data_IF_680311447259
#
_entry.id   IF_680311447259
#
_cell.length_a   1.000
_cell.length_b   1.000
_cell.length_c   1.000
_cell.angle_alpha   90.00
_cell.angle_beta   90.00
_cell.angle_gamma   90.00
#
_symmetry.space_group_name_H-M   'P 1'
#
loop_
_entity.id
_entity.type
_entity.pdbx_description
1 polymer ?
#
# COMPACT_ATOMS: atom_id res chain seq x y z
N UNK A 1 -18.59 0.74 -2.17
CA UNK A 1 -17.96 2.00 -2.47
C UNK A 1 -16.97 2.38 -2.23
N UNK A 2 -16.61 3.07 -0.70
CA UNK A 2 -16.23 3.18 0.38
C UNK A 2 -14.26 3.20 0.51
N UNK A 3 -14.10 1.80 -0.08
CA UNK A 3 -12.94 1.30 -0.68
C UNK A 3 -12.47 2.13 -1.60
N UNK A 4 -12.99 2.58 -2.67
CA UNK A 4 -12.88 2.58 -3.85
C UNK A 4 -12.17 4.04 -3.66
N UNK A 5 -13.01 4.99 -3.46
CA UNK A 5 -12.68 6.60 -2.62
C UNK A 5 -11.41 6.71 -1.84
N UNK A 6 -11.32 5.68 -0.90
CA UNK A 6 -10.29 5.94 0.11
C UNK A 6 -8.86 5.20 -1.21
N UNK A 7 -8.89 4.22 -1.62
CA UNK A 7 -8.14 3.75 -2.67
C UNK A 7 -7.45 5.22 -3.49
N UNK A 8 -8.49 5.77 -4.07
CA UNK A 8 -8.55 7.14 -5.13
C UNK A 8 -7.16 8.19 -4.19
N UNK A 9 -7.94 8.62 -3.07
CA UNK A 9 -7.41 9.56 -2.40
C UNK A 9 -6.31 9.19 -1.89
N UNK A 10 -5.97 7.79 -1.11
CA UNK A 10 -4.38 7.46 -1.33
C UNK A 10 -3.23 7.69 -2.10
N UNK A 11 -4.57 7.29 -3.22
CA UNK A 11 -2.90 7.03 -4.95
C UNK A 11 -2.87 8.76 -4.73
N UNK A 12 -3.55 10.23 -5.02
CA UNK A 12 -3.45 10.91 -4.90
C UNK A 12 -2.46 11.79 -3.75
N UNK A 13 -3.35 11.48 -2.93
CA UNK A 13 -1.79 11.88 -1.44
C UNK A 13 -0.27 11.27 -1.77
N UNK A 14 -0.22 10.60 -2.35
CA UNK A 14 0.82 9.66 -2.42
C UNK A 14 1.32 10.68 -3.66
N UNK A 15 0.82 11.24 -4.83
CA UNK A 15 1.61 11.72 -6.11
C UNK A 15 1.24 13.50 -4.99
N UNK A 16 0.84 13.65 -4.65
CA UNK A 16 0.63 15.33 -3.71
C UNK A 16 2.32 15.28 -3.30
N UNK A 17 2.31 14.18 -2.14
CA UNK A 17 3.63 14.29 -1.24
C UNK A 17 4.71 14.10 -2.70
N UNK A 18 4.72 13.50 -3.42
CA UNK A 18 5.70 13.32 -4.17
C UNK A 18 6.02 14.24 -4.79
N UNK A 19 5.31 15.16 -5.54
CA UNK A 19 5.31 16.09 -6.20
C UNK A 19 6.02 17.35 -5.23
N UNK A 20 5.30 17.80 -4.14
CA UNK A 20 5.90 18.61 -2.86
C UNK A 20 7.71 18.31 -3.12
N UNK A 21 7.89 16.92 -2.47
CA UNK A 21 9.00 16.63 -2.24
C UNK A 21 9.75 16.74 -3.70
N UNK A 22 9.60 16.80 -4.92
CA UNK A 22 10.30 17.03 -6.35
C UNK A 22 10.38 18.51 -6.23
N UNK A 23 9.72 19.58 -5.66
CA UNK A 23 9.84 21.07 -5.36
C UNK A 23 10.99 21.61 -4.77
N UNK A 24 10.92 20.35 -3.38
CA UNK A 24 12.08 20.99 -2.83
C UNK A 24 12.90 20.36 -2.96
N UNK A 25 13.55 19.48 -3.35
CA UNK A 25 14.88 19.23 -4.15
C UNK A 25 15.02 19.96 -5.44
N UNK A 26 14.18 20.56 -6.27
CA UNK A 26 14.90 20.48 -7.18
C UNK A 26 15.09 22.67 -6.90
N UNK A 27 13.83 23.17 -6.28
CA UNK A 27 14.06 24.43 -5.97
C UNK A 27 14.11 24.90 -4.43
N UNK A 28 15.06 25.30 -4.65
CA UNK A 28 14.65 26.13 -3.08
C UNK A 28 14.07 27.08 -2.98
N UNK A 29 12.77 26.39 -2.91
CA UNK A 29 11.56 27.66 -3.19
C UNK A 29 11.34 28.50 -1.76
N UNK A 30 11.23 30.08 -2.18
CA UNK A 30 10.62 29.97 -0.46
C UNK A 30 9.40 29.81 -0.73
N UNK A 31 9.04 29.77 0.34
CA UNK A 31 8.23 29.01 1.95
C UNK A 31 6.45 29.23 1.10
N UNK A 32 6.20 30.33 0.41
CA UNK A 32 5.07 31.20 -0.32
C UNK A 32 5.07 30.32 -1.38
N UNK A 33 5.53 29.68 -2.33
CA UNK A 33 5.70 29.13 -3.22
C UNK A 33 5.53 27.73 -3.39
N UNK A 34 5.67 26.76 -1.78
CA UNK A 34 5.89 25.73 -1.72
C UNK A 34 4.16 25.63 -1.37
N UNK A 35 3.84 26.33 -0.29
CA UNK A 35 2.10 27.03 0.06
C UNK A 35 1.29 26.50 -1.44
N UNK A 36 1.54 27.21 -2.53
CA UNK A 36 0.90 27.31 -3.56
C UNK A 36 0.21 26.33 -4.24
N UNK A 37 1.70 25.58 -4.20
CA UNK A 37 1.75 24.11 -4.66
C UNK A 37 0.54 22.88 -4.27
N UNK A 38 1.15 23.18 -2.68
CA UNK A 38 0.31 21.97 -1.67
C UNK A 38 -1.19 22.39 -2.25
N UNK A 39 -1.45 23.71 -2.19
CA UNK A 39 -3.22 24.08 -2.38
C UNK A 39 -3.34 23.76 -3.52
N UNK A 40 -2.52 23.98 -4.41
CA UNK A 40 -3.32 23.49 -5.59
C UNK A 40 -3.11 21.63 -5.57
N UNK A 41 -2.13 21.08 -4.90
CA UNK A 41 -2.67 19.77 -5.18
C UNK A 41 -3.81 19.13 -3.94
N UNK A 42 -3.77 19.63 -2.96
CA UNK A 42 -5.40 19.31 -2.30
C UNK A 42 -6.38 20.07 -3.06
N UNK A 43 -6.17 21.18 -3.75
CA UNK A 43 -7.84 21.14 -4.58
C UNK A 43 -8.11 20.18 -5.41
N UNK A 44 -6.61 19.87 -6.44
CA UNK A 44 -7.17 18.47 -6.79
C UNK A 44 -7.72 17.70 -6.41
N UNK A 45 -7.34 16.94 -5.48
CA UNK A 45 -7.41 15.65 -4.23
C UNK A 45 -9.02 16.03 -4.31
N UNK A 46 -9.23 17.47 -4.10
CA UNK A 46 -10.44 17.51 -3.37
C UNK A 46 -11.79 17.69 -4.53
N UNK A 47 -11.42 17.94 -5.88
CA UNK A 47 -11.67 18.05 -6.97
C UNK A 47 -12.01 16.52 -7.65
N UNK A 48 -10.83 15.49 -7.43
CA UNK A 48 -11.02 14.14 -7.89
C UNK A 48 -12.00 13.76 -6.94
N UNK A 49 -12.12 13.80 -5.70
CA UNK A 49 -13.12 13.13 -4.59
C UNK A 49 -14.31 13.40 -5.00
N UNK A 50 -14.48 14.73 -4.80
CA UNK A 50 -16.39 15.39 -5.68
C UNK A 50 -16.39 14.69 -7.36
N UNK A 51 -15.79 14.64 -8.12
CA UNK A 51 -16.00 14.19 -9.30
C UNK A 51 -16.47 12.96 -8.93
N UNK A 52 -15.73 11.73 -8.42
CA UNK A 52 -15.64 10.46 -8.16
C UNK A 52 -17.21 10.34 -7.16
N UNK A 53 -17.37 11.32 -6.15
CA UNK A 53 -18.69 11.80 -5.47
C UNK A 53 -19.56 11.42 -5.83
N UNK A 54 -19.73 12.33 -7.09
CA UNK A 54 -21.04 12.95 -7.83
C UNK A 54 -21.10 11.13 -9.28
N UNK A 55 -20.27 11.31 -9.58
CA UNK A 55 -20.52 9.48 -10.74
C UNK A 55 -21.14 8.77 -9.69
N UNK A 56 -20.36 8.39 -8.28
CA UNK A 56 -20.84 7.25 -7.92
C UNK A 56 -22.18 7.54 -7.71
N UNK A 57 -22.88 8.30 -6.61
CA UNK A 57 -23.99 8.88 -6.45
C UNK A 57 -25.14 9.02 -7.11
N UNK A 58 -24.48 9.56 -8.73
CA UNK A 58 -26.05 9.64 -9.83
C UNK A 58 -25.79 8.20 -10.15
N UNK A 59 -25.57 7.27 -9.83
CA UNK A 59 -25.61 5.59 -9.94
C UNK A 59 -26.52 4.90 -9.22
N UNK A 60 -26.10 5.66 -7.73
CA UNK A 60 -26.88 4.54 -6.77
C UNK A 60 -28.45 5.31 -6.66
N UNK A 61 -29.06 5.98 -7.13
CA UNK A 61 -29.92 6.86 -7.50
C UNK A 61 -30.92 6.06 -8.37
N UNK A 62 -30.46 6.03 -9.59
CA UNK A 62 -30.66 5.42 -10.86
C UNK A 62 -31.30 3.86 -10.49
N UNK A 63 -30.20 2.98 -9.53
CA UNK A 63 -30.47 1.59 -9.05
C UNK A 63 -31.73 1.49 -8.28
N UNK A 64 -31.55 2.78 -7.41
CA UNK A 64 -33.37 2.72 -6.33
C UNK A 64 -34.13 2.88 -7.15
N UNK A 65 -34.16 3.50 -8.38
CA UNK A 65 -35.47 3.83 -8.79
C UNK A 65 -36.16 2.46 -9.81
N UNK A 66 -34.99 1.47 -10.03
CA UNK A 66 -35.35 -0.13 -11.35
C UNK A 66 -36.01 -0.80 -9.68
N UNK A 67 -35.07 -0.88 -8.79
CA UNK A 67 -35.56 -2.13 -7.79
C UNK A 67 -36.98 -1.92 -6.83
N UNK A 68 -37.19 -0.84 -7.32
CA UNK A 68 -38.93 -1.00 -6.41
C UNK A 68 -39.81 -1.78 -6.91
N UNK A 69 -39.95 -1.91 -8.56
CA UNK A 69 -40.55 -2.22 -9.17
C UNK A 69 -41.06 -3.56 -8.83
N UNK A 70 -39.79 -4.52 -9.30
CA UNK A 70 -39.83 -6.22 -8.99
C UNK A 70 -39.60 -6.82 -7.76
N UNK A 71 -39.87 -6.34 -6.52
CA UNK A 71 -40.37 -7.40 -5.14
C UNK A 71 -41.20 -8.43 -5.06
N UNK A 72 -41.87 -8.97 -6.54
CA UNK A 72 -43.18 -10.28 -6.15
C UNK A 72 -42.76 -11.03 -6.88
N UNK A 73 -41.70 -11.66 -7.21
CA UNK A 73 -41.36 -13.22 -7.57
C UNK A 73 -40.65 -13.88 -6.35
N UNK A 74 -40.41 -14.42 -5.58
CA UNK A 74 -39.37 -15.16 -4.69
C UNK A 74 -38.75 -16.57 -5.17
N UNK A 75 -38.02 -16.59 -5.95
CA UNK A 75 -37.64 -18.49 -6.53
C UNK A 75 -36.80 -18.04 -5.51
N UNK A 76 -36.34 -19.53 -4.95
CA UNK A 76 -35.38 -19.88 -4.57
C UNK A 76 -34.11 -21.07 -5.28
N UNK A 77 -33.80 -20.02 -5.84
CA UNK A 77 -32.58 -20.36 -7.14
C UNK A 77 -31.15 -20.08 -5.92
N UNK A 78 -30.27 -21.15 -6.03
CA UNK A 78 -28.72 -21.63 -5.28
C UNK A 78 -27.95 -20.52 -5.35
N UNK A 79 -27.28 -19.03 -5.58
CA UNK A 79 -26.65 -18.55 -5.82
C UNK A 79 -25.39 -19.32 -5.54
N UNK A 80 -24.87 -19.91 -6.93
CA UNK A 80 -23.23 -20.27 -7.05
C UNK A 80 -22.78 -18.84 -6.98
N UNK A 81 -21.52 -18.76 -5.85
CA UNK A 81 -20.33 -17.38 -5.97
C UNK A 81 -19.84 -16.32 -7.14
N UNK A 82 -20.87 -16.23 -8.22
CA UNK A 82 -20.64 -15.55 -9.63
C UNK A 82 -19.55 -14.65 -9.10
N UNK A 83 -18.72 -13.68 -10.14
CA UNK A 83 -18.21 -12.72 -9.53
C UNK A 83 -19.30 -11.53 -9.82
N UNK A 84 -20.43 -10.99 -8.34
CA UNK A 84 -21.37 -10.06 -8.56
C UNK A 84 -21.09 -8.87 -8.81
N UNK A 85 -19.80 -8.04 -9.22
CA UNK A 85 -19.40 -7.17 -10.14
C UNK A 85 -19.95 -7.14 -11.64
N UNK A 86 -19.73 -8.02 -12.25
CA UNK A 86 -20.43 -8.38 -13.91
C UNK A 86 -22.00 -8.06 -13.81
N UNK A 87 -22.92 -9.03 -13.12
CA UNK A 87 -24.22 -8.68 -13.23
C UNK A 87 -24.74 -7.31 -12.69
N UNK A 88 -23.82 -6.30 -11.79
CA UNK A 88 -24.69 -5.24 -11.79
C UNK A 88 -24.28 -4.10 -12.74
N UNK A 89 -23.57 -4.23 -13.45
CA UNK A 89 -23.10 -3.23 -14.98
C UNK A 89 -23.73 -3.48 -16.41
N UNK A 90 -24.07 -4.97 -16.46
CA UNK A 90 -25.15 -5.52 -17.85
C UNK A 90 -25.56 -4.50 -18.77
N UNK A 91 -26.32 -3.95 -17.90
CA UNK A 91 -27.25 -3.00 -18.84
C UNK A 91 -27.18 -1.91 -18.97
N UNK A 92 -25.80 -1.10 -18.70
CA UNK A 92 -25.61 0.32 -19.49
C UNK A 92 -24.13 -0.19 -19.47
N UNK A 93 -23.43 -0.17 -20.87
CA UNK A 93 -21.99 -0.42 -21.12
C UNK A 93 -21.07 0.91 -21.17
N UNK A 94 -21.86 1.98 -21.63
CA UNK A 94 -21.25 3.01 -21.06
C UNK A 94 -20.84 3.96 -19.72
N UNK A 95 -22.18 3.30 -18.80
CA UNK A 95 -22.25 3.32 -17.41
C UNK A 95 -20.63 2.82 -16.88
N UNK A 96 -20.53 1.66 -17.74
CA UNK A 96 -19.31 0.69 -17.20
C UNK A 96 -18.23 1.26 -17.69
N UNK A 97 -18.19 2.05 -19.01
CA UNK A 97 -16.70 2.43 -19.61
C UNK A 97 -16.19 3.87 -18.53
N UNK A 98 -17.66 4.65 -18.35
CA UNK A 98 -17.26 5.49 -17.74
C UNK A 98 -16.81 5.42 -16.02
N UNK A 99 -17.02 4.40 -15.39
CA UNK A 99 -16.70 4.27 -14.27
C UNK A 99 -15.28 3.23 -14.10
N UNK A 100 -15.45 2.81 -15.18
CA UNK A 100 -13.51 2.42 -15.58
C UNK A 100 -12.78 3.79 -16.00
N UNK A 101 -13.05 4.34 -16.59
CA UNK A 101 -12.44 5.55 -17.09
C UNK A 101 -12.17 6.37 -15.68
N UNK A 102 -13.04 6.62 -14.94
CA UNK A 102 -12.95 7.82 -13.82
C UNK A 102 -12.30 7.08 -12.73
N UNK A 103 -12.59 5.74 -12.29
CA UNK A 103 -12.05 5.15 -10.91
C UNK A 103 -11.12 4.52 -11.38
N UNK A 104 -11.04 4.06 -12.44
CA UNK A 104 -9.61 3.29 -13.05
C UNK A 104 -8.10 4.39 -13.52
N UNK A 105 -8.81 4.83 -14.97
CA UNK A 105 -7.74 5.52 -15.14
C UNK A 105 -7.41 6.58 -14.74
N UNK A 106 -8.60 7.67 -14.36
CA UNK A 106 -8.07 9.17 -13.88
C UNK A 106 -7.75 8.65 -12.29
N UNK A 107 -8.31 7.88 -11.42
CA UNK A 107 -7.88 7.97 -10.21
C UNK A 107 -6.77 7.02 -9.86
N UNK A 108 -6.56 5.85 -10.51
CA UNK A 108 -5.55 5.08 -10.42
C UNK A 108 -4.24 5.33 -11.23
N UNK A 109 -4.64 5.64 -12.42
CA UNK A 109 -3.59 4.48 -13.08
C UNK A 109 -2.39 6.08 -13.39
N UNK A 110 -3.37 7.03 -13.76
CA UNK A 110 -2.83 8.65 -13.65
C UNK A 110 -1.76 8.85 -12.58
N UNK A 111 -2.24 9.40 -11.51
CA UNK A 111 -1.56 9.31 -10.11
C UNK A 111 -0.35 8.46 -10.26
N UNK A 112 -0.32 7.41 -10.47
CA UNK A 112 0.60 6.29 -10.27
C UNK A 112 1.71 6.96 -11.43
N UNK A 113 1.12 6.98 -13.01
CA UNK A 113 2.42 7.37 -13.51
C UNK A 113 2.64 8.79 -13.60
N UNK A 114 2.14 9.39 -12.79
CA UNK A 114 2.50 10.67 -12.13
C UNK A 114 3.50 10.76 -11.39
N UNK A 115 3.28 9.95 -10.77
CA UNK A 115 4.18 9.72 -9.28
C UNK A 115 5.99 8.82 -9.87
N UNK A 116 5.41 8.12 -10.35
CA UNK A 116 6.64 6.97 -11.28
C UNK A 116 7.91 8.38 -11.60
N UNK A 117 6.58 8.96 -13.02
CA UNK A 117 7.26 10.05 -13.61
C UNK A 117 8.21 11.12 -13.07
N UNK A 118 7.59 11.22 -11.87
CA UNK A 118 8.53 12.58 -11.13
C UNK A 118 9.17 11.72 -10.21
N UNK A 119 9.25 10.84 -9.83
CA UNK A 119 10.57 9.65 -9.29
C UNK A 119 11.36 9.64 -9.99
N UNK A 120 11.06 9.66 -11.08
CA UNK A 120 12.57 8.76 -11.73
C UNK A 120 12.99 9.86 -12.32
N UNK A 121 12.44 11.54 -12.47
CA UNK A 121 13.24 12.42 -12.53
C UNK A 121 14.17 13.07 -11.36
N UNK A 122 13.60 12.70 -10.15
CA UNK A 122 13.88 12.73 -9.10
C UNK A 122 15.54 11.89 -8.79
N UNK A 123 15.63 10.73 -9.29
CA UNK A 123 16.63 9.88 -9.37
C UNK A 123 17.83 10.60 -10.24
N UNK A 124 17.43 10.39 -11.26
CA UNK A 124 17.99 11.14 -12.44
C UNK A 124 18.82 12.45 -12.11
N UNK A 125 18.02 13.17 -11.36
CA UNK A 125 18.37 14.92 -10.80
C UNK A 125 19.29 14.64 -9.65
N UNK A 126 19.23 13.58 -8.82
CA UNK A 126 20.10 13.54 -7.45
C UNK A 126 21.71 12.75 -8.47
N UNK A 127 21.28 12.13 -9.21
CA UNK A 127 22.32 11.06 -10.01
C UNK A 127 23.60 12.17 -10.62
N UNK A 128 22.85 13.23 -11.23
CA UNK A 128 23.34 14.39 -12.02
C UNK A 128 23.96 14.96 -11.02
N UNK A 129 23.29 15.71 -9.42
CA UNK A 129 23.90 16.18 -8.59
C UNK A 129 25.11 15.84 -8.29
N UNK A 130 25.24 14.27 -8.04
CA UNK A 130 26.20 13.61 -7.58
C UNK A 130 27.71 13.30 -8.19
N UNK A 131 27.43 13.40 -9.63
CA UNK A 131 28.42 13.17 -11.01
C UNK A 131 29.03 14.63 -10.92
N UNK A 132 28.22 15.71 -11.14
CA UNK A 132 28.90 17.32 -10.73
C UNK A 132 29.97 17.24 -9.57
N UNK A 133 29.23 17.26 -8.38
CA UNK A 133 30.18 16.93 -6.98
C UNK A 133 31.39 16.25 -6.90
N UNK A 134 31.36 14.76 -7.66
CA UNK A 134 32.21 14.26 -7.57
C UNK A 134 33.26 14.97 -8.41
N UNK A 135 33.14 15.49 -9.22
CA UNK A 135 33.96 15.94 -9.96
C UNK A 135 34.68 17.41 -9.46
N UNK A 136 34.02 17.95 -8.39
CA UNK A 136 34.53 19.38 -8.06
C UNK A 136 35.04 18.73 -6.44
N UNK A 137 35.06 17.55 -5.93
CA UNK A 137 35.06 17.26 -4.26
C UNK A 137 36.26 17.16 -4.20
N UNK A 138 37.14 16.59 -5.33
CA UNK A 138 38.33 16.75 -4.59
C UNK A 138 39.25 17.00 -3.91
N UNK A 139 38.46 18.31 -3.49
CA UNK A 139 39.36 19.46 -2.42
C UNK A 139 38.36 19.70 -1.35
N UNK A 140 37.54 19.24 -1.00
CA UNK A 140 36.60 19.66 0.58
C UNK A 140 35.82 18.26 1.21
N UNK A 141 36.34 17.57 2.05
CA UNK A 141 36.26 16.44 2.68
C UNK A 141 35.50 16.30 3.79
N UNK A 142 34.89 17.38 4.42
CA UNK A 142 34.51 16.81 5.97
C UNK A 142 32.45 16.89 5.91
N UNK A 143 31.75 17.17 4.65
CA UNK A 143 29.93 17.15 5.45
C UNK A 143 29.21 16.49 4.58
N UNK A 144 29.40 15.23 4.79
CA UNK A 144 28.85 13.58 4.02
C UNK A 144 27.89 13.27 5.17
N UNK A 145 27.09 13.77 6.13
CA UNK A 145 26.61 12.85 7.18
C UNK A 145 24.92 13.23 5.83
N UNK A 146 24.23 14.60 5.70
CA UNK A 146 23.03 15.15 5.52
C UNK A 146 22.46 14.30 4.21
N UNK A 147 22.91 13.52 3.52
CA UNK A 147 22.86 13.31 2.09
C UNK A 147 22.22 12.02 2.11
N UNK A 148 22.69 11.19 3.15
CA UNK A 148 22.06 9.90 3.46
C UNK A 148 20.55 9.16 3.34
N UNK A 149 20.31 10.24 3.76
CA UNK A 149 18.79 10.22 4.20
C UNK A 149 17.94 10.37 3.53
N UNK A 150 18.25 11.37 3.06
CA UNK A 150 17.10 11.55 1.20
C UNK A 150 17.08 10.35 0.45
N UNK A 151 18.59 10.07 0.44
CA UNK A 151 18.49 8.14 -1.18
C UNK A 151 17.45 7.66 -0.69
N UNK A 152 17.50 6.93 0.99
CA UNK A 152 16.35 6.45 0.89
C UNK A 152 15.10 6.30 0.89
N UNK A 153 14.66 7.45 1.47
CA UNK A 153 13.18 7.51 1.13
C UNK A 153 12.62 7.60 -0.22
N UNK A 154 14.11 8.55 -1.51
CA UNK A 154 13.41 8.38 -2.53
C UNK A 154 13.35 7.15 -3.32
N UNK A 155 14.75 5.62 -3.20
CA UNK A 155 14.55 4.55 -3.48
C UNK A 155 12.67 3.79 -3.05
N UNK A 156 12.85 4.37 -1.52
CA UNK A 156 11.12 3.89 -0.93
C UNK A 156 10.05 3.95 -2.07
N UNK A 157 9.97 5.15 -2.60
CA UNK A 157 8.63 5.81 -3.36
C UNK A 157 8.97 5.26 -4.85
N UNK A 158 10.07 5.22 -5.15
CA UNK A 158 10.35 4.86 -6.35
C UNK A 158 9.63 3.40 -6.93
N UNK A 159 10.51 2.39 -5.40
CA UNK A 159 9.64 0.49 -5.68
C UNK A 159 8.44 0.92 -5.37
N UNK A 160 7.99 1.67 -4.29
CA UNK A 160 6.44 1.63 -3.97
C UNK A 160 5.34 2.02 -5.58
N UNK A 161 6.29 3.08 -6.38
CA UNK A 161 5.61 3.54 -7.67
C UNK A 161 5.61 2.59 -8.51
N UNK A 162 6.80 1.56 -8.57
CA UNK A 162 6.92 1.14 -9.98
C UNK A 162 5.99 -0.91 -9.51
N UNK A 163 6.12 -1.18 -8.28
CA UNK A 163 5.21 -2.01 -8.16
C UNK A 163 3.84 -1.62 -8.29
N UNK A 164 3.42 -0.39 -7.52
CA UNK A 164 1.75 -0.24 -7.83
C UNK A 164 1.50 -0.33 -9.66
N UNK A 165 2.50 0.55 -10.11
CA UNK A 165 2.14 0.22 -11.57
C UNK A 165 1.61 -1.12 -12.54
N UNK A 166 3.53 -1.63 -11.99
CA UNK A 166 2.72 -3.19 -12.50
C UNK A 166 1.96 -3.89 -11.99
N UNK A 167 1.55 -4.14 -10.72
CA UNK A 167 0.30 -4.83 -10.22
C UNK A 167 -1.19 -3.70 -10.66
N UNK A 168 -1.59 -2.66 -10.70
CA UNK A 168 -2.04 -2.01 -11.33
C UNK A 168 -2.72 -1.75 -12.97
N UNK A 169 -1.56 -1.75 -13.60
CA UNK A 169 -1.56 -1.75 -15.28
C UNK A 169 -2.27 -2.48 -15.82
N UNK A 170 -1.97 -4.44 -15.45
CA UNK A 170 -2.38 -5.53 -16.08
C UNK A 170 -4.21 -4.91 -15.76
N UNK A 171 -4.33 -5.28 -14.81
CA UNK A 171 -5.56 -4.98 -14.76
C UNK A 171 -6.83 -4.10 -15.13
N UNK A 172 -5.84 -3.20 -15.09
CA UNK A 172 -7.07 -1.53 -16.15
C UNK A 172 -7.09 -2.22 -17.51
N UNK A 173 -5.84 -2.99 -17.98
CA UNK A 173 -5.79 -3.11 -19.63
C UNK A 173 -6.62 -4.31 -19.32
N UNK A 174 -6.57 -5.59 -19.42
CA UNK A 174 -7.82 -6.77 -18.77
C UNK A 174 -9.32 -6.16 -18.80
N UNK A 175 -9.49 -5.37 -18.40
CA UNK A 175 -10.84 -4.69 -17.74
C UNK A 175 -11.02 -3.94 -19.40
N UNK A 176 -10.88 -3.17 -19.36
CA UNK A 176 -10.46 -2.04 -20.97
C UNK A 176 -10.85 -3.79 -22.13
N UNK A 177 -10.22 -4.38 -21.95
CA UNK A 177 -10.47 -5.33 -22.96
C UNK A 177 -11.78 -6.14 -22.84
N UNK A 178 -11.84 -6.52 -21.64
CA UNK A 178 -13.31 -7.43 -20.89
C UNK A 178 -14.45 -6.20 -21.58
N UNK A 179 -14.38 -5.32 -21.21
CA UNK A 179 -15.38 -3.93 -21.99
C UNK A 179 -16.06 -4.20 -23.58
N UNK A 180 -14.59 -4.20 -24.15
CA UNK A 180 -14.52 -4.18 -25.92
C UNK A 180 -14.97 -5.75 -26.33
N UNK A 181 -14.46 -6.53 -25.65
CA UNK A 181 -14.79 -8.34 -26.10
C UNK A 181 -16.55 -8.43 -25.72
N UNK A 182 -17.30 -7.77 -24.63
CA UNK A 182 -18.37 -7.77 -24.66
C UNK A 182 -18.22 -9.73 -23.23
N UNK A 183 -17.47 -9.48 -22.59
CA UNK A 183 -17.04 -10.35 -22.19
C UNK A 183 -17.51 -12.17 -22.71
N UNK A 184 -17.68 -12.34 -23.90
CA UNK A 184 -17.56 -13.52 -24.59
C UNK A 184 -16.50 -14.67 -24.71
N UNK A 185 -15.55 -14.01 -23.85
CA UNK A 185 -14.25 -14.83 -23.67
C UNK A 185 -13.93 -15.20 -22.42
N UNK A 186 -14.08 -16.53 -22.41
CA UNK A 186 -13.94 -17.06 -21.08
C UNK A 186 -12.49 -16.86 -20.32
N UNK A 187 -11.46 -16.83 -21.32
CA UNK A 187 -9.77 -16.90 -21.38
C UNK A 187 -9.89 -14.94 -20.38
N UNK A 188 -10.52 -14.50 -20.83
CA UNK A 188 -10.44 -13.09 -20.51
C UNK A 188 -11.19 -12.98 -18.83
N UNK A 189 -11.89 -13.40 -18.75
CA UNK A 189 -12.60 -13.66 -17.51
C UNK A 189 -11.80 -14.09 -16.93
N UNK A 190 -10.67 -15.59 -16.86
CA UNK A 190 -9.70 -16.12 -16.14
C UNK A 190 -8.29 -14.82 -15.87
N UNK A 191 -8.31 -13.98 -16.70
CA UNK A 191 -7.02 -12.87 -16.88
C UNK A 191 -7.38 -12.43 -15.68
N UNK A 192 -8.95 -11.79 -15.77
CA UNK A 192 -9.54 -10.44 -15.11
C UNK A 192 -9.62 -10.77 -13.67
N UNK A 193 -9.63 -12.16 -13.21
CA UNK A 193 -9.39 -12.91 -11.33
C UNK A 193 -8.12 -12.92 -10.96
N UNK A 194 -6.85 -13.38 -11.92
CA UNK A 194 -5.76 -12.89 -11.64
C UNK A 194 -5.31 -11.10 -11.92
N UNK A 195 -5.35 -11.02 -12.31
CA UNK A 195 -5.03 -9.14 -12.12
C UNK A 195 -6.30 -8.56 -10.95
N UNK A 196 -7.45 -9.09 -11.27
CA UNK A 196 -7.83 -8.38 -9.55
C UNK A 196 -7.43 -9.04 -8.27
N UNK A 197 -6.79 -10.18 -8.14
CA UNK A 197 -6.01 -10.85 -6.81
C UNK A 197 -4.37 -10.26 -6.24
N UNK A 198 -3.60 -10.12 -8.11
CA UNK A 198 -2.88 -9.22 -7.97
C UNK A 198 -3.24 -7.51 -7.70
N UNK A 199 -3.94 -7.13 -8.00
CA UNK A 199 -4.26 -5.82 -7.57
C UNK A 199 -4.53 -5.38 -5.81
N UNK A 200 -5.41 -6.99 -5.33
CA UNK A 200 -5.44 -7.05 -3.25
C UNK A 200 -3.90 -7.12 -3.10
N UNK A 201 -2.76 -7.88 -4.03
CA UNK A 201 -1.21 -7.98 -3.43
C UNK A 201 -1.08 -6.79 -3.13
N UNK A 202 -1.08 -5.63 -3.84
CA UNK A 202 -0.64 -4.50 -4.25
C UNK A 202 -0.35 -3.74 -3.05
N UNK A 203 -1.71 -3.98 -2.22
CA UNK A 203 -1.21 -3.21 -0.52
C UNK A 203 -0.82 -3.86 0.50
N UNK A 204 -0.34 -5.12 -0.14
CA UNK A 204 0.58 -5.62 1.01
C UNK A 204 2.29 -5.02 0.33
N UNK A 205 2.11 -4.87 -0.53
CA UNK A 205 3.73 -4.58 -1.23
C UNK A 205 3.86 -3.15 -0.60
N UNK A 206 3.72 -2.49 -0.09
CA UNK A 206 4.11 -1.12 0.71
C UNK A 206 4.80 -1.25 1.88
N UNK A 207 4.08 -2.76 2.92
CA UNK A 207 4.97 -2.83 4.39
C UNK A 207 6.14 -3.84 3.65
N UNK A 208 6.35 -4.51 2.46
CA UNK A 208 7.74 -5.09 2.45
C UNK A 208 8.60 -3.85 2.05
N UNK A 209 8.07 -3.28 1.17
CA UNK A 209 9.06 -2.14 0.77
C UNK A 209 9.65 -1.48 1.36
N UNK A 210 8.45 -0.71 2.65
CA UNK A 210 9.31 -0.35 3.67
C UNK A 210 10.22 -1.02 4.45
N UNK A 211 9.61 -2.62 4.68
CA UNK A 211 11.07 -3.23 4.96
C UNK A 211 12.17 -3.43 4.48
N UNK A 212 11.95 -3.51 3.14
CA UNK A 212 13.35 -3.63 2.25
C UNK A 212 14.48 -2.24 2.37
N UNK A 213 13.56 -1.24 2.08
CA UNK A 213 14.13 -0.13 1.50
C UNK A 213 14.47 1.05 2.88
N UNK A 214 13.46 0.90 4.01
CA UNK A 214 13.96 2.28 5.05
C UNK A 214 14.81 1.40 6.50
N UNK A 215 15.69 1.67 6.47
CA UNK A 215 16.50 1.43 7.76
C UNK A 215 16.10 1.83 8.74
N UNK A 216 15.64 2.62 9.38
CA UNK A 216 14.64 2.87 10.26
C UNK A 216 14.03 2.08 10.51
N UNK A 217 13.06 1.99 9.79
CA UNK A 217 11.88 0.95 9.79
C UNK A 217 12.36 -0.23 10.65
N UNK A 218 13.20 -1.00 9.66
CA UNK A 218 14.19 -2.15 9.38
C UNK A 218 14.15 -2.64 11.19
N UNK A 219 15.03 -1.33 11.72
CA UNK A 219 15.25 -1.02 13.04
C UNK A 219 14.37 -1.66 14.35
N UNK A 220 13.12 -0.65 13.64
CA UNK A 220 12.27 -1.17 14.74
C UNK A 220 11.37 -2.05 14.57
N UNK A 221 10.74 -2.20 13.66
CA UNK A 221 10.80 -3.89 13.69
C UNK A 221 11.45 -5.44 14.22
N UNK A 222 13.07 -4.84 13.82
CA UNK A 222 13.69 -6.21 14.96
C UNK A 222 13.73 -5.67 16.30
N UNK A 223 13.82 -4.02 16.64
CA UNK A 223 13.18 -4.68 17.99
C UNK A 223 12.15 -4.95 18.55
N UNK A 224 10.60 -4.88 18.09
CA UNK A 224 9.51 -5.11 18.26
C UNK A 224 9.44 -6.62 18.33
N UNK A 225 10.20 -7.02 17.10
CA UNK A 225 10.34 -9.05 17.33
C UNK A 225 11.23 -9.46 18.50
N UNK A 226 12.23 -8.80 19.01
CA UNK A 226 13.24 -9.49 19.75
C UNK A 226 12.12 -8.83 21.16
N UNK A 227 11.80 -7.60 21.30
CA UNK A 227 10.25 -8.03 22.60
C UNK A 227 9.59 -8.52 22.59
N UNK A 228 8.97 -9.01 21.74
CA UNK A 228 7.90 -10.01 21.56
C UNK A 228 8.58 -11.42 21.81
N UNK A 229 9.24 -11.49 21.41
CA UNK A 229 10.01 -13.26 21.72
C UNK A 229 10.61 -12.86 22.78
N UNK A 230 11.26 -12.01 23.70
CA UNK A 230 11.77 -12.20 24.74
C UNK A 230 10.80 -12.09 25.89
N UNK A 231 9.66 -11.53 25.50
CA UNK A 231 8.11 -12.52 26.28
C UNK A 231 7.74 -13.77 26.21
N UNK A 232 7.88 -13.94 25.12
CA UNK A 232 7.75 -15.15 24.93
C UNK A 232 8.61 -16.67 25.56
N UNK A 233 10.06 -16.28 25.64
CA UNK A 233 11.29 -16.98 26.66
C UNK A 233 10.86 -16.71 27.91
N UNK A 234 10.52 -15.65 28.12
CA UNK A 234 9.83 -15.49 29.61
C UNK A 234 9.02 -16.59 30.45
N UNK A 235 8.23 -16.26 29.43
CA UNK A 235 6.79 -17.47 29.35
C UNK A 235 7.45 -18.57 29.70
N UNK A 236 7.88 -19.11 28.92
CA UNK A 236 8.57 -20.80 28.54
C UNK A 236 9.42 -20.53 29.94
N UNK A 237 10.24 -19.82 30.83
CA UNK A 237 11.24 -19.84 31.56
C UNK A 237 10.00 -20.17 33.10
N UNK A 238 9.17 -19.55 33.05
CA UNK A 238 8.35 -19.28 33.89
C UNK A 238 7.20 -20.61 34.60
N UNK A 239 7.30 -21.41 33.30
CA UNK A 239 6.40 -22.71 33.52
C UNK A 239 7.32 -23.85 33.73
N UNK A 240 8.72 -23.54 33.74
CA UNK A 240 9.43 -24.51 34.37
C UNK A 240 10.08 -25.03 35.20
N UNK A 241 9.89 -24.01 36.53
CA UNK A 241 10.21 -24.69 37.47
C UNK A 241 9.19 -25.26 38.70
N UNK A 242 8.58 -26.20 38.93
CA UNK A 242 7.84 -26.59 39.86
C UNK A 242 7.80 -28.33 40.53
N UNK A 243 8.34 -28.77 39.20
CA UNK A 243 8.95 -30.46 39.46
C UNK A 243 10.09 -30.96 39.76
N UNK A 244 10.99 -30.02 39.15
CA UNK A 244 12.55 -30.40 39.27
C UNK A 244 13.40 -29.84 41.10
N UNK A 245 12.10 -28.95 41.58
CA UNK A 245 12.40 -28.57 42.98
C UNK A 245 12.15 -29.62 43.73
N UNK A 246 10.82 -30.11 43.50
CA UNK A 246 10.40 -31.20 44.34
C UNK A 246 11.24 -32.58 44.38
N UNK A 247 11.99 -33.07 43.47
CA UNK A 247 12.77 -34.09 43.11
C UNK A 247 13.94 -33.81 43.81
N UNK A 248 15.00 -32.50 44.11
CA UNK A 248 15.86 -32.31 44.49
C UNK A 248 15.66 -32.14 46.02
N UNK A 249 14.49 -31.63 46.54
CA UNK A 249 14.12 -31.74 48.23
C UNK A 249 13.95 -33.01 48.45
N UNK A 250 13.71 -34.28 47.87
CA UNK A 250 13.48 -35.39 48.34
C UNK A 250 14.86 -36.09 48.73
N UNK A 251 15.94 -35.84 47.79
CA UNK A 251 17.33 -36.27 48.19
C UNK A 251 18.14 -35.95 48.93
N UNK A 252 17.82 -34.28 49.69
CA UNK A 252 18.60 -33.96 50.56
C UNK A 252 18.11 -34.13 52.03
N UNK A 253 16.96 -35.07 52.55
CA UNK A 253 16.57 -35.32 53.72
C UNK A 253 16.94 -36.57 54.18
N UNK A 254 17.93 -37.11 53.23
CA UNK A 254 18.57 -38.49 53.40
C UNK A 254 20.13 -38.73 54.31
N UNK A 255 20.45 -37.32 54.47
CA UNK A 255 22.04 -36.98 54.83
C UNK A 255 22.21 -36.35 56.20
N UNK A 256 21.17 -36.53 56.82
CA UNK A 256 21.08 -36.40 58.76
C UNK A 256 22.15 -37.75 59.59
N UNK A 257 23.05 -37.58 59.23
CA UNK A 257 23.52 -39.04 60.17
C UNK A 257 23.69 -38.21 61.78
N UNK A 258 23.53 -39.22 62.86
CA UNK A 258 24.11 -38.43 63.90
C UNK A 258 25.22 -38.43 64.87
N UNK A 259 25.38 -36.83 64.98
CA UNK A 259 26.48 -36.62 65.68
C UNK A 259 27.33 -37.53 66.70
N UNK A 260 28.23 -38.39 66.50
CA UNK A 260 28.52 -39.12 67.93
C UNK A 260 29.17 -37.77 68.67
N UNK A 261 28.66 -37.37 69.84
CA UNK A 261 29.67 -37.28 70.98
C UNK A 261 30.73 -37.72 71.94
N UNK A 262 31.60 -37.53 71.89
CA UNK A 262 33.03 -37.63 72.26
C UNK A 262 34.10 -36.53 72.73
#
# INVERSE_FOLDING_TARGET
MINRLFAALCSWLITCFTLIRFLHIFRQLNTIRSNIILVTCLTIIFFTANSYLIVTLGFDQEKKFDSNENISNNSNENKSTSCHIREEYEHNSLTLLLNALVAGFLNLVLPSMLTLIVNIVIVCYIKHIYKTQNAEQGRRRSDNNTGTSYRSTSSTLLVISITYTLCYLPYCIIYLLLIQFDGTNETLSYWSEITFILRYISHSVNFYAYIFTNYRFRRNITLLFRYLLRTCLCLKKSKQPKEEKRSQRLIFHHHRLPRSNR
#
